data_IF_172894930070
#
_entry.id   IF_172894930070
#
_cell.length_a   1.000
_cell.length_b   1.000
_cell.length_c   1.000
_cell.angle_alpha   90.00
_cell.angle_beta   90.00
_cell.angle_gamma   90.00
#
_symmetry.space_group_name_H-M   'P 1'
#
loop_
_entity.id
_entity.type
_entity.pdbx_description
1 polymer ?
#
# COMPACT_ATOMS: atom_id res chain seq x y z
N UNK A 1 -0.87 29.95 60.45
CA UNK A 1 -2.68 29.49 60.69
C UNK A 1 -2.26 28.11 60.60
N UNK A 2 -2.41 27.42 61.68
CA UNK A 2 -1.93 26.19 61.94
C UNK A 2 -3.99 25.36 61.30
N UNK A 3 -3.15 24.32 60.60
CA UNK A 3 -4.56 23.09 60.55
C UNK A 3 -5.11 22.82 61.71
N UNK A 4 -6.10 22.85 61.93
CA UNK A 4 -6.91 21.78 63.37
C UNK A 4 -6.39 20.33 62.86
N UNK A 5 -7.02 20.04 63.92
CA UNK A 5 -6.45 18.26 64.30
C UNK A 5 -7.72 17.07 63.84
N UNK A 6 -8.77 18.27 62.96
CA UNK A 6 -9.73 17.49 62.37
C UNK A 6 -9.56 17.31 60.81
N UNK A 7 -9.08 17.97 59.78
CA UNK A 7 -8.29 17.91 59.08
C UNK A 7 -6.90 16.76 58.80
N UNK A 8 -5.98 16.59 59.45
CA UNK A 8 -5.24 16.03 59.52
C UNK A 8 -6.20 14.12 59.73
N UNK A 9 -7.29 13.72 60.66
CA UNK A 9 -7.72 12.79 60.64
C UNK A 9 -8.33 12.15 59.24
N UNK A 10 -8.63 13.57 58.35
CA UNK A 10 -9.44 12.50 57.18
C UNK A 10 -8.10 12.30 55.93
N UNK A 11 -7.46 12.75 56.47
CA UNK A 11 -6.16 12.29 54.94
C UNK A 11 -4.75 10.88 55.47
N UNK A 12 -5.23 10.86 56.80
CA UNK A 12 -4.55 9.28 57.26
C UNK A 12 -5.92 8.02 57.02
N UNK A 13 -6.83 8.48 56.54
CA UNK A 13 -7.78 7.13 56.32
C UNK A 13 -7.61 6.78 54.96
N UNK A 14 -7.92 7.72 54.06
CA UNK A 14 -7.74 7.83 52.65
C UNK A 14 -6.21 6.84 52.14
N UNK A 15 -5.10 6.78 52.95
CA UNK A 15 -4.01 6.59 52.61
C UNK A 15 -3.64 4.95 52.99
N UNK A 16 -4.72 4.04 53.90
CA UNK A 16 -4.92 2.92 54.18
C UNK A 16 -5.16 1.78 53.17
N UNK A 17 -6.22 2.68 52.87
CA UNK A 17 -7.14 2.23 51.52
C UNK A 17 -6.76 1.75 50.41
N UNK A 18 -5.55 2.52 49.90
CA UNK A 18 -5.00 2.59 48.79
C UNK A 18 -3.74 1.81 48.80
N UNK A 19 -3.36 0.97 50.14
CA UNK A 19 -1.92 0.11 50.29
C UNK A 19 -2.44 -1.30 50.40
N UNK A 20 -3.73 -0.90 51.08
CA UNK A 20 -4.08 -2.85 51.68
C UNK A 20 -4.57 -3.16 49.77
N UNK A 21 -5.12 -2.68 49.08
CA UNK A 21 -5.84 -3.12 47.96
C UNK A 21 -4.75 -3.52 46.25
N UNK A 22 -3.65 -2.70 46.88
CA UNK A 22 -2.37 -3.55 45.59
C UNK A 22 -1.27 -4.30 46.46
N UNK A 23 -1.68 -5.05 47.51
CA UNK A 23 -0.80 -5.93 47.50
C UNK A 23 -1.52 -7.98 48.27
N UNK A 24 -2.84 -7.60 47.64
CA UNK A 24 -3.50 -8.70 47.43
C UNK A 24 -3.82 -9.39 45.67
N UNK A 25 -3.80 -8.77 45.06
CA UNK A 25 -3.41 -9.00 43.93
C UNK A 25 -2.67 -9.44 42.63
N UNK A 26 -1.28 -9.47 43.66
CA UNK A 26 -0.23 -10.10 43.78
C UNK A 26 0.80 -11.13 44.35
N UNK A 27 -0.33 -12.15 44.50
CA UNK A 27 -0.13 -13.49 45.27
C UNK A 27 -1.00 -14.71 44.91
N UNK A 28 -1.73 -14.19 43.63
CA UNK A 28 -2.43 -15.76 42.85
C UNK A 28 -1.64 -15.85 41.84
N UNK A 29 0.05 -16.02 41.96
CA UNK A 29 0.73 -17.20 40.41
C UNK A 29 1.15 -17.73 41.44
N UNK A 30 1.05 -19.00 41.76
CA UNK A 30 2.19 -20.39 42.34
C UNK A 30 1.14 -21.34 42.43
N UNK A 31 0.62 -22.06 41.19
CA UNK A 31 -0.29 -23.35 41.63
C UNK A 31 -0.32 -24.24 40.71
N UNK A 32 -0.44 -23.46 39.03
CA UNK A 32 -0.96 -24.69 37.96
C UNK A 32 0.33 -24.26 37.02
N UNK A 33 1.42 -24.39 37.53
CA UNK A 33 2.64 -24.36 36.49
C UNK A 33 3.15 -25.39 36.07
N UNK A 34 3.23 -26.57 36.87
CA UNK A 34 4.16 -27.77 36.78
C UNK A 34 3.78 -28.71 36.51
N UNK A 35 2.12 -29.05 36.06
CA UNK A 35 1.14 -29.88 35.69
C UNK A 35 0.97 -30.53 34.00
N UNK A 36 1.41 -29.56 33.08
CA UNK A 36 1.60 -29.67 31.65
C UNK A 36 3.51 -30.20 31.34
N UNK A 37 3.80 -30.19 31.58
CA UNK A 37 5.43 -30.81 31.20
C UNK A 37 5.81 -32.01 31.18
N UNK A 38 4.99 -32.66 32.29
CA UNK A 38 4.73 -34.13 32.57
C UNK A 38 4.04 -34.74 31.37
N UNK A 39 3.21 -34.49 31.02
CA UNK A 39 2.16 -35.42 29.89
C UNK A 39 2.98 -35.76 28.73
N UNK A 40 4.31 -35.82 28.71
CA UNK A 40 4.99 -36.34 27.81
C UNK A 40 4.93 -37.76 27.67
N UNK A 41 5.46 -38.21 26.72
CA UNK A 41 5.32 -39.69 26.78
C UNK A 41 4.78 -41.03 27.14
N UNK A 42 3.38 -41.22 26.07
CA UNK A 42 2.47 -42.00 25.86
C UNK A 42 1.70 -42.39 24.74
N UNK A 43 2.32 -42.11 23.35
CA UNK A 43 1.63 -42.48 22.22
C UNK A 43 3.11 -43.03 21.10
N UNK A 44 3.82 -44.07 21.29
CA UNK A 44 4.49 -44.69 20.26
C UNK A 44 3.59 -44.97 19.51
N UNK A 45 3.64 -44.42 18.18
CA UNK A 45 4.46 -45.50 17.45
C UNK A 45 4.80 -45.17 15.91
N UNK A 46 6.45 -45.35 15.46
CA UNK A 46 6.72 -45.26 14.22
C UNK A 46 6.10 -45.45 13.12
N UNK A 47 6.82 -44.67 12.69
CA UNK A 47 6.86 -45.03 11.23
C UNK A 47 8.51 -44.51 10.87
N UNK A 48 8.89 -46.19 10.52
CA UNK A 48 10.19 -46.44 9.74
C UNK A 48 10.48 -45.91 8.22
N UNK A 49 11.36 -45.34 8.47
CA UNK A 49 12.53 -44.71 7.12
C UNK A 49 12.48 -45.92 6.62
N UNK A 50 12.59 -45.96 5.09
CA UNK A 50 13.56 -47.14 4.26
C UNK A 50 14.12 -46.63 4.09
N UNK A 51 15.43 -47.14 3.28
CA UNK A 51 16.60 -46.57 2.44
C UNK A 51 16.35 -47.40 1.03
N UNK A 52 16.86 -46.82 0.29
CA UNK A 52 17.45 -46.88 -1.11
C UNK A 52 16.24 -47.69 -2.29
N UNK A 53 16.86 -46.94 -3.31
CA UNK A 53 17.45 -47.46 -4.54
C UNK A 53 17.93 -46.53 -5.36
N UNK A 54 18.63 -45.81 -6.17
CA UNK A 54 19.65 -45.18 -6.91
C UNK A 54 19.36 -45.66 -8.56
N UNK A 55 19.14 -44.51 -9.12
CA UNK A 55 19.08 -44.03 -10.56
C UNK A 55 18.24 -44.60 -12.04
N UNK A 56 17.23 -43.93 -12.92
CA UNK A 56 18.78 -43.53 -13.83
C UNK A 56 18.40 -42.10 -14.21
N UNK A 57 19.38 -41.70 -14.59
CA UNK A 57 19.85 -40.10 -15.54
C UNK A 57 18.41 -39.90 -16.33
N UNK A 58 17.94 -38.56 -16.12
CA UNK A 58 17.95 -37.68 -17.58
C UNK A 58 18.06 -36.46 -16.74
N UNK A 59 19.02 -36.01 -18.12
CA UNK A 59 19.48 -34.57 -18.93
C UNK A 59 19.15 -33.78 -18.40
N UNK A 60 19.86 -32.72 -17.49
CA UNK A 60 19.78 -31.46 -17.11
C UNK A 60 19.85 -30.75 -18.81
N UNK A 61 18.46 -30.17 -18.54
CA UNK A 61 18.46 -29.37 -19.98
C UNK A 61 18.43 -27.85 -18.90
N UNK A 62 19.53 -27.51 -19.48
CA UNK A 62 19.86 -26.41 -18.47
C UNK A 62 18.61 -25.05 -19.14
N UNK A 63 17.86 -24.59 -18.40
CA UNK A 63 16.92 -23.27 -18.36
C UNK A 63 17.92 -22.33 -17.93
N UNK A 64 18.44 -21.32 -18.70
CA UNK A 64 19.48 -20.22 -18.74
C UNK A 64 17.90 -19.37 -18.02
N UNK A 65 18.51 -18.57 -16.95
CA UNK A 65 18.19 -17.57 -16.65
C UNK A 65 18.42 -16.74 -18.03
N UNK A 66 16.16 -16.38 -18.16
CA UNK A 66 16.62 -15.19 -19.46
C UNK A 66 16.77 -13.94 -19.00
N UNK A 67 17.79 -13.48 -20.41
CA UNK A 67 18.31 -12.22 -20.51
C UNK A 67 17.50 -11.09 -20.39
N UNK A 68 17.96 -9.85 -19.66
CA UNK A 68 17.26 -8.56 -19.82
C UNK A 68 17.02 -8.12 -21.46
N UNK A 69 17.68 -8.94 -22.37
CA UNK A 69 17.56 -7.73 -23.87
C UNK A 69 16.46 -7.49 -24.50
N UNK A 70 15.20 -8.28 -24.49
CA UNK A 70 14.24 -8.24 -25.68
C UNK A 70 13.10 -7.33 -25.04
N UNK A 71 13.64 -6.38 -23.96
CA UNK A 71 12.17 -5.27 -23.65
C UNK A 71 12.27 -3.79 -24.63
N UNK A 72 13.77 -4.03 -25.02
CA UNK A 72 13.85 -2.65 -26.12
C UNK A 72 13.12 -2.54 -27.42
N UNK A 73 12.16 -2.93 -27.67
CA UNK A 73 11.90 -2.33 -29.29
C UNK A 73 9.97 -1.88 -28.79
N UNK A 74 9.64 -0.93 -30.00
CA UNK A 74 8.10 -0.55 -29.85
C UNK A 74 7.80 0.71 -28.03
N UNK A 75 8.83 1.98 -28.42
CA UNK A 75 8.39 3.22 -27.79
C UNK A 75 7.78 3.81 -29.17
N UNK A 76 6.45 3.49 -29.73
CA UNK A 76 5.31 4.38 -30.53
C UNK A 76 4.41 3.91 -31.14
N UNK A 77 3.15 4.22 -30.48
CA UNK A 77 1.72 4.35 -31.01
C UNK A 77 0.77 4.57 -30.24
N UNK A 78 0.41 5.97 -29.39
CA UNK A 78 -0.94 5.45 -28.70
C UNK A 78 -1.86 6.92 -29.84
N UNK A 79 -2.55 5.95 -30.45
CA UNK A 79 -3.21 6.74 -31.64
C UNK A 79 -4.47 7.65 -30.98
N UNK A 80 -4.75 8.30 -31.06
CA UNK A 80 -5.93 9.28 -30.91
C UNK A 80 -7.06 8.89 -31.62
N UNK A 81 -7.94 8.23 -30.81
CA UNK A 81 -9.26 7.69 -31.19
C UNK A 81 -10.91 8.49 -30.87
N UNK A 82 -11.65 9.37 -31.49
CA UNK A 82 -12.48 10.07 -30.95
C UNK A 82 -13.39 9.37 -31.28
N UNK A 83 -14.45 9.23 -30.70
CA UNK A 83 -16.24 9.33 -30.45
C UNK A 83 -16.90 8.34 -29.61
N UNK A 84 -17.70 9.55 -29.10
CA UNK A 84 -19.21 8.73 -28.33
C UNK A 84 -19.69 9.74 -27.12
N UNK A 85 -20.27 10.57 -27.40
CA UNK A 85 -21.53 11.16 -26.84
C UNK A 85 -22.37 10.22 -25.55
N UNK A 86 -22.47 11.04 -24.62
CA UNK A 86 -23.48 10.43 -23.60
C UNK A 86 -23.38 11.36 -22.33
N UNK A 87 -24.80 12.20 -22.43
CA UNK A 87 -25.23 13.07 -21.06
C UNK A 87 -24.63 13.13 -20.04
N UNK A 88 -24.55 14.72 -19.80
CA UNK A 88 -24.22 15.49 -19.04
C UNK A 88 -25.00 15.92 -17.84
N UNK A 89 -25.14 15.09 -16.50
CA UNK A 89 -26.05 15.87 -15.46
C UNK A 89 -25.66 17.31 -15.42
N UNK A 90 -26.09 18.27 -15.11
CA UNK A 90 -26.19 19.30 -14.88
C UNK A 90 -26.04 19.53 -13.05
N UNK A 91 -24.74 19.48 -12.64
CA UNK A 91 -24.79 19.90 -11.31
C UNK A 91 -23.69 21.33 -11.50
N UNK A 92 -24.70 22.16 -10.89
CA UNK A 92 -24.20 23.98 -10.85
C UNK A 92 -24.35 24.31 -9.66
N UNK A 93 -23.04 24.68 -8.87
CA UNK A 93 -22.69 24.89 -7.24
C UNK A 93 -23.25 26.72 -7.50
N UNK A 94 -23.99 26.81 -6.52
CA UNK A 94 -24.16 28.43 -6.44
C UNK A 94 -22.86 28.91 -5.46
N UNK A 95 -21.46 29.67 -6.15
CA UNK A 95 -20.84 30.50 -5.46
C UNK A 95 -21.14 31.85 -5.25
N UNK A 96 -20.79 32.48 -4.04
CA UNK A 96 -20.39 33.81 -3.73
C UNK A 96 -18.97 34.21 -4.59
N UNK A 97 -18.81 35.48 -4.90
CA UNK A 97 -17.51 35.27 -6.21
C UNK A 97 -16.94 36.26 -5.67
N UNK A 98 -15.35 35.87 -5.20
CA UNK A 98 -14.29 35.95 -5.31
C UNK A 98 -12.74 35.29 -5.29
N UNK A 99 -13.17 33.90 -4.48
CA UNK A 99 -12.35 32.90 -4.10
C UNK A 99 -12.38 31.91 -5.02
N UNK A 100 -13.27 31.64 -6.08
CA UNK A 100 -13.38 30.61 -6.59
C UNK A 100 -13.10 30.34 -7.61
N UNK A 101 -11.78 31.68 -8.32
CA UNK A 101 -10.90 31.08 -9.75
C UNK A 101 -9.43 30.42 -9.46
N UNK A 102 -8.97 30.77 -8.06
CA UNK A 102 -7.87 29.83 -7.55
C UNK A 102 -8.57 28.30 -7.35
N UNK A 103 -9.32 27.85 -6.55
CA UNK A 103 -10.13 26.94 -6.23
C UNK A 103 -10.42 25.87 -7.30
N UNK A 104 -11.50 26.47 -8.35
CA UNK A 104 -11.38 26.12 -9.93
C UNK A 104 -10.16 25.55 -10.09
N UNK A 105 -9.57 26.17 -10.89
CA UNK A 105 -7.93 25.86 -11.54
C UNK A 105 -7.40 24.76 -10.78
N UNK A 106 -7.15 24.73 -9.56
CA UNK A 106 -6.18 24.07 -8.93
C UNK A 106 -7.04 22.30 -8.76
N UNK A 107 -8.79 22.58 -8.32
CA UNK A 107 -9.46 21.53 -9.06
C UNK A 107 -9.32 20.03 -10.39
N UNK A 108 -9.47 21.30 -11.49
CA UNK A 108 -9.26 20.99 -12.84
C UNK A 108 -8.18 20.40 -13.20
N UNK A 109 -6.99 20.66 -12.20
CA UNK A 109 -5.13 20.53 -12.08
C UNK A 109 -5.15 19.02 -11.64
N UNK A 110 -5.99 18.90 -10.49
CA UNK A 110 -6.38 17.79 -9.56
C UNK A 110 -6.92 16.85 -10.61
N UNK A 111 -8.14 16.95 -10.90
CA UNK A 111 -8.83 15.87 -11.69
C UNK A 111 -7.67 15.66 -12.99
N UNK A 112 -6.94 16.72 -13.45
CA UNK A 112 -6.10 16.25 -15.08
C UNK A 112 -5.46 15.19 -14.75
N UNK A 113 -4.79 15.57 -13.26
CA UNK A 113 -2.95 14.74 -13.16
C UNK A 113 -4.07 13.23 -12.04
N UNK A 114 -5.59 13.10 -12.19
CA UNK A 114 -5.55 11.72 -11.46
C UNK A 114 -5.74 11.12 -12.89
N UNK A 115 -7.05 11.56 -13.61
CA UNK A 115 -7.02 11.58 -14.83
C UNK A 115 -6.25 11.15 -15.70
N UNK A 116 -4.96 11.09 -16.01
CA UNK A 116 -4.02 11.09 -16.74
C UNK A 116 -2.62 9.69 -15.77
N UNK A 117 -2.75 9.74 -14.66
CA UNK A 117 -2.35 8.73 -14.04
C UNK A 117 -3.40 7.49 -14.12
N UNK A 118 -4.76 7.27 -13.74
CA UNK A 118 -5.48 6.55 -14.25
C UNK A 118 -5.22 5.81 -15.56
N UNK A 119 -5.20 6.97 -16.76
CA UNK A 119 -5.64 6.48 -17.96
C UNK A 119 -3.87 5.70 -18.01
N UNK A 120 -2.87 5.75 -17.59
CA UNK A 120 -1.63 5.76 -17.66
C UNK A 120 -1.35 4.10 -16.77
N UNK A 121 -1.60 3.74 -16.16
CA UNK A 121 -1.98 2.80 -14.87
C UNK A 121 -2.53 1.32 -15.72
N UNK A 122 -3.87 2.13 -16.42
CA UNK A 122 -4.62 0.59 -16.93
C UNK A 122 -4.18 0.59 -18.55
N UNK A 123 -3.95 1.07 -19.15
CA UNK A 123 -2.99 1.15 -20.07
C UNK A 123 -1.96 -0.02 -20.04
N UNK A 124 -1.15 0.22 -18.83
CA UNK A 124 -0.07 -0.62 -18.84
C UNK A 124 -0.92 -2.57 -18.12
N UNK A 125 -1.61 -2.15 -17.84
CA UNK A 125 -2.22 -3.31 -16.98
C UNK A 125 -2.82 -4.18 -17.47
N UNK A 126 -3.25 -3.93 -19.02
CA UNK A 126 -3.87 -4.68 -20.19
C UNK A 126 -2.84 -5.61 -20.64
N UNK A 127 -1.72 -4.62 -20.51
CA UNK A 127 0.14 -6.15 -20.71
C UNK A 127 0.09 -6.63 -20.37
N UNK A 128 -0.77 -7.08 -18.94
CA UNK A 128 0.11 -7.75 -17.57
C UNK A 128 -1.21 -8.55 -17.44
N UNK A 129 -2.45 -8.97 -18.62
CA UNK A 129 -3.42 -9.61 -18.39
C UNK A 129 -4.26 -9.08 -16.58
N UNK A 130 -3.94 -7.81 -16.18
CA UNK A 130 -4.92 -7.05 -15.10
C UNK A 130 -5.83 -6.32 -15.89
N UNK A 131 -7.26 -6.67 -14.92
CA UNK A 131 -8.79 -5.91 -15.16
C UNK A 131 -8.33 -4.47 -15.01
N UNK A 132 -9.01 -3.67 -16.21
CA UNK A 132 -8.87 -2.20 -15.70
C UNK A 132 -9.33 -1.71 -14.50
N UNK A 133 -8.78 -1.01 -13.42
CA UNK A 133 -9.19 -0.04 -12.56
C UNK A 133 -9.88 0.98 -12.54
N UNK A 134 -10.78 1.41 -11.63
CA UNK A 134 -11.84 2.43 -11.16
C UNK A 134 -11.24 3.41 -10.77
N UNK A 135 -11.52 4.93 -10.74
CA UNK A 135 -10.99 5.92 -9.89
C UNK A 135 -12.20 5.81 -8.81
N UNK A 136 -11.89 6.20 -8.01
CA UNK A 136 -12.73 6.09 -5.98
C UNK A 136 -12.34 7.55 -5.33
N UNK A 137 -13.08 8.25 -5.28
CA UNK A 137 -12.86 9.69 -5.01
C UNK A 137 -12.65 9.86 -3.12
N UNK A 138 -13.09 9.00 -2.59
CA UNK A 138 -12.89 8.34 -1.41
C UNK A 138 -11.08 7.98 -0.71
N UNK A 139 -10.42 7.09 -2.05
CA UNK A 139 -9.53 6.83 -2.14
C UNK A 139 -8.26 7.69 -2.54
N UNK A 140 -8.97 8.71 -3.72
CA UNK A 140 -8.20 10.14 -3.54
C UNK A 140 -8.39 11.00 -2.64
N UNK A 141 -9.14 11.30 -1.65
CA UNK A 141 -8.95 11.79 -0.76
C UNK A 141 -7.63 11.32 0.31
N UNK A 142 -8.13 10.21 0.27
CA UNK A 142 -7.09 9.56 1.32
C UNK A 142 -5.32 9.62 0.27
N UNK A 143 -5.26 9.84 -0.43
CA UNK A 143 -4.24 10.39 -1.15
C UNK A 143 -3.54 11.43 -1.19
N UNK A 144 -4.69 11.90 -1.22
CA UNK A 144 -4.27 13.87 -1.77
C UNK A 144 -3.95 14.23 -0.41
N UNK A 145 -4.46 13.00 0.99
CA UNK A 145 -4.12 14.16 2.22
C UNK A 145 -2.58 13.66 2.34
N UNK A 146 -2.17 12.27 1.99
CA UNK A 146 -1.08 11.98 2.00
C UNK A 146 0.02 12.95 1.12
N UNK A 147 -0.47 13.20 0.18
CA UNK A 147 0.48 13.85 -0.91
C UNK A 147 0.90 15.57 -0.26
N UNK A 148 0.09 15.78 0.53
CA UNK A 148 0.20 17.28 0.98
C UNK A 148 0.70 17.12 2.39
N UNK A 149 0.54 15.56 2.98
CA UNK A 149 1.81 15.71 4.37
C UNK A 149 2.95 15.24 3.76
N UNK A 150 3.42 14.74 3.22
CA UNK A 150 4.81 14.70 2.17
C UNK A 150 5.60 16.20 1.58
N UNK A 151 4.44 16.56 1.43
CA UNK A 151 4.60 18.39 0.63
C UNK A 151 5.07 19.53 1.84
N UNK A 152 4.35 19.26 3.17
CA UNK A 152 4.46 20.02 4.09
C UNK A 152 5.64 19.62 4.96
N UNK A 153 6.05 18.31 4.67
CA UNK A 153 6.92 17.73 5.60
C UNK A 153 8.63 17.53 4.98
N UNK A 154 8.39 17.69 3.21
CA UNK A 154 9.65 17.34 3.08
C UNK A 154 9.96 15.78 2.62
N UNK A 155 8.87 15.10 3.70
CA UNK A 155 9.71 13.31 3.83
C UNK A 155 8.78 12.92 2.84
N UNK A 156 9.54 11.64 2.11
CA UNK A 156 9.26 10.81 0.81
C UNK A 156 9.53 9.17 1.53
N UNK A 157 7.84 9.15 1.92
CA UNK A 157 7.59 7.97 2.88
C UNK A 157 6.18 7.36 2.94
N UNK A 158 6.58 6.34 3.12
CA UNK A 158 4.81 5.75 3.59
C UNK A 158 3.75 6.07 4.30
N UNK A 159 2.64 6.42 4.15
CA UNK A 159 1.71 6.30 5.18
C UNK A 159 1.50 5.68 5.85
N UNK A 160 1.31 6.04 7.30
CA UNK A 160 0.61 5.05 8.55
C UNK A 160 -0.34 4.00 8.19
N UNK A 161 0.02 3.41 8.23
CA UNK A 161 -1.58 2.25 7.91
C UNK A 161 -2.72 2.50 8.05
N UNK A 162 -2.80 3.49 9.74
CA UNK A 162 -4.40 4.03 10.29
C UNK A 162 -4.44 5.12 9.40
N UNK A 163 -3.71 5.38 8.78
CA UNK A 163 -4.52 6.90 7.75
C UNK A 163 -4.52 6.50 6.57
N UNK A 164 -4.81 5.31 5.59
CA UNK A 164 -5.01 4.75 4.51
C UNK A 164 -5.71 3.26 4.68
N UNK A 165 -6.91 3.33 5.81
CA UNK A 165 -7.59 2.26 6.04
C UNK A 165 -9.19 2.81 5.63
N UNK A 166 -9.60 1.68 5.23
CA UNK A 166 -11.16 1.66 4.77
C UNK A 166 -12.18 1.14 6.23
N UNK A 167 -11.55 0.93 7.62
CA UNK A 167 -12.43 -0.05 8.46
C UNK A 167 -12.00 -1.46 8.57
N UNK A 168 -11.41 -1.90 6.99
CA UNK A 168 -11.67 -3.30 6.90
C UNK A 168 -10.57 -3.83 6.63
N UNK A 169 -9.30 -3.24 6.00
CA UNK A 169 -8.21 -3.36 5.86
C UNK A 169 -7.28 -2.69 5.60
N UNK A 170 -5.80 -2.77 5.43
CA UNK A 170 -4.94 -1.05 5.24
C UNK A 170 -4.91 -1.29 3.63
N UNK A 171 -5.20 -0.53 2.80
CA UNK A 171 -4.95 -0.45 1.32
C UNK A 171 -3.56 -0.07 0.86
N UNK A 172 -3.35 -0.63 -0.39
CA UNK A 172 -2.00 -0.42 -0.96
C UNK A 172 -1.52 1.10 -1.26
N UNK A 173 -0.18 1.59 -1.28
CA UNK A 173 -0.03 2.78 -1.84
C UNK A 173 1.18 2.52 -2.85
N UNK A 174 1.15 3.58 -3.27
CA UNK A 174 2.75 3.76 -4.35
C UNK A 174 2.94 5.61 -4.25
N UNK A 175 3.70 6.09 -4.29
CA UNK A 175 4.72 7.81 -4.05
C UNK A 175 5.44 7.68 -4.48
N UNK A 176 5.91 8.85 -5.19
CA UNK A 176 6.60 9.67 -5.91
C UNK A 176 6.97 11.13 -5.53
N UNK A 177 8.36 11.64 -6.12
CA UNK A 177 8.56 13.01 -5.69
C UNK A 177 9.85 13.22 -7.14
N UNK A 178 9.43 14.51 -7.49
CA UNK A 178 10.14 15.17 -8.01
C UNK A 178 10.34 16.57 -8.13
N UNK A 179 11.57 16.99 -8.38
CA UNK A 179 12.52 18.24 -7.82
C UNK A 179 12.45 18.98 -9.07
N UNK A 180 12.19 20.62 -9.11
CA UNK A 180 11.60 21.66 -10.09
C UNK A 180 11.50 21.14 -11.18
N UNK A 181 10.77 19.69 -11.47
CA UNK A 181 10.09 19.52 -13.02
C UNK A 181 9.05 18.80 -12.53
N UNK A 182 8.03 19.09 -13.12
CA UNK A 182 6.54 18.61 -13.02
C UNK A 182 6.19 17.21 -13.24
N UNK A 183 5.78 16.70 -12.03
CA UNK A 183 5.43 15.26 -11.87
C UNK A 183 3.66 14.80 -12.20
N UNK A 184 3.94 14.59 -13.74
CA UNK A 184 2.18 14.56 -14.59
C UNK A 184 2.40 12.84 -14.24
N UNK A 185 0.81 12.54 -14.33
CA UNK A 185 1.22 11.55 -13.87
C UNK A 185 1.08 10.08 -14.75
N UNK A 186 1.88 10.36 -16.04
CA UNK A 186 2.05 9.28 -17.07
C UNK A 186 3.87 9.26 -16.65
N UNK A 187 4.56 10.23 -16.04
CA UNK A 187 5.79 10.20 -15.85
C UNK A 187 6.03 9.26 -14.61
N UNK A 188 5.19 9.71 -13.69
CA UNK A 188 5.01 8.78 -12.57
C UNK A 188 5.08 7.61 -12.11
N UNK A 189 4.06 6.97 -13.58
CA UNK A 189 3.58 6.08 -14.18
C UNK A 189 4.34 4.80 -14.54
N UNK A 190 5.48 5.80 -15.29
CA UNK A 190 6.23 5.20 -16.58
C UNK A 190 7.24 4.95 -15.58
N UNK A 191 7.71 5.40 -14.14
CA UNK A 191 8.93 5.53 -13.19
C UNK A 191 8.46 4.01 -12.33
N UNK A 192 7.62 3.80 -12.06
CA UNK A 192 7.05 2.77 -11.62
C UNK A 192 7.04 1.10 -12.40
N UNK A 193 6.66 1.49 -13.58
CA UNK A 193 6.83 0.68 -14.51
C UNK A 193 8.17 0.20 -14.77
N UNK A 194 9.07 1.17 -15.09
CA UNK A 194 10.43 0.69 -15.32
C UNK A 194 11.17 -0.04 -14.03
N UNK A 195 10.96 -0.04 -13.38
CA UNK A 195 11.39 -1.71 -12.34
C UNK A 195 10.80 -2.92 -12.58
N UNK A 196 9.41 -2.95 -13.41
CA UNK A 196 9.15 -4.26 -14.10
C UNK A 196 10.36 -5.31 -14.79
N UNK A 197 11.41 -4.13 -14.94
CA UNK A 197 13.17 -4.88 -15.98
C UNK A 197 13.51 -5.71 -14.85
N UNK A 198 13.45 -5.71 -13.34
CA UNK A 198 14.04 -6.26 -12.65
C UNK A 198 13.47 -7.00 -11.79
N UNK A 199 12.14 -7.14 -11.75
CA UNK A 199 11.05 -8.06 -11.63
C UNK A 199 11.08 -9.86 -11.83
N UNK A 200 11.42 -10.69 -10.75
CA UNK A 200 11.78 -11.58 -11.66
C UNK A 200 9.77 -12.73 -11.05
N UNK A 201 9.17 -13.06 -12.20
CA UNK A 201 8.22 -13.97 -12.25
C UNK A 201 7.95 -14.55 -11.60
N UNK A 202 7.04 -14.86 -11.01
CA UNK A 202 7.15 -15.94 -10.24
C UNK A 202 7.22 -16.39 -9.06
N UNK A 203 8.28 -15.04 -8.79
CA UNK A 203 8.74 -15.00 -6.97
C UNK A 203 7.76 -13.62 -6.34
N UNK A 204 8.44 -14.30 -5.18
CA UNK A 204 7.91 -13.02 -4.18
C UNK A 204 8.24 -11.39 -4.90
N UNK A 205 7.57 -10.46 -4.73
CA UNK A 205 8.19 -9.26 -4.77
C UNK A 205 9.56 -8.66 -3.82
N UNK A 206 10.33 -7.66 -4.31
CA UNK A 206 11.08 -6.66 -3.91
C UNK A 206 10.98 -5.44 -3.82
N UNK A 207 11.83 -4.81 -2.46
CA UNK A 207 11.42 -3.59 -2.80
C UNK A 207 11.88 -2.41 -3.72
N UNK A 208 12.68 -3.09 -4.53
CA UNK A 208 12.95 -1.84 -5.40
C UNK A 208 12.01 -2.46 -6.75
N UNK A 209 10.90 -3.19 -6.41
CA UNK A 209 9.82 -3.56 -7.47
C UNK A 209 8.69 -3.22 -6.97
N UNK A 210 8.16 -3.18 -5.64
CA UNK A 210 6.59 -3.06 -5.03
C UNK A 210 6.04 -2.04 -5.74
N UNK A 211 6.48 -1.15 -6.56
CA UNK A 211 5.81 -0.26 -6.95
C UNK A 211 5.13 -0.86 -8.39
N UNK A 212 6.12 -1.26 -9.26
CA UNK A 212 5.27 -2.06 -10.47
C UNK A 212 4.46 -3.24 -10.15
N UNK A 213 4.77 -4.25 -9.16
CA UNK A 213 3.76 -4.90 -8.49
C UNK A 213 3.15 -4.40 -8.15
N UNK A 214 2.72 -3.34 -7.44
CA UNK A 214 1.44 -2.79 -7.11
C UNK A 214 0.64 -2.50 -8.23
N UNK A 215 0.63 -2.07 -9.18
CA UNK A 215 0.55 -1.04 -10.16
C UNK A 215 -0.36 -2.26 -11.20
N UNK A 216 0.34 -3.88 -11.46
CA UNK A 216 0.11 -4.70 -12.29
C UNK A 216 -0.65 -5.90 -11.86
N UNK A 217 -1.45 -5.70 -10.14
CA UNK A 217 -1.78 -6.42 -8.94
C UNK A 217 -2.80 -6.84 -9.82
N UNK A 218 -3.42 -8.16 -10.23
CA UNK A 218 -4.50 -8.38 -10.95
C UNK A 218 -5.84 -8.55 -9.85
N UNK A 219 -5.57 -8.64 -8.76
CA UNK A 219 -6.84 -8.70 -7.55
C UNK A 219 -7.03 -6.84 -7.18
N UNK A 220 -6.61 -5.88 -6.97
CA UNK A 220 -6.61 -5.21 -7.11
C UNK A 220 -7.60 -4.04 -7.98
N UNK A 221 -8.99 -3.38 -7.56
CA UNK A 221 -10.12 -2.73 -8.51
C UNK A 221 -10.20 -1.70 -8.94
N UNK A 222 -9.47 -0.70 -7.81
CA UNK A 222 -9.88 0.75 -7.48
C UNK A 222 -8.64 1.37 -6.98
N UNK A 223 -8.38 2.77 -7.40
CA UNK A 223 -7.47 3.34 -6.99
C UNK A 223 -8.23 4.96 -6.66
N UNK A 224 -7.38 4.99 -5.84
CA UNK A 224 -7.02 6.83 -5.77
C UNK A 224 -6.07 7.48 -6.02
N UNK A 225 -5.89 8.78 -6.65
CA UNK A 225 -4.80 9.61 -7.21
C UNK A 225 -4.80 10.69 -6.15
N UNK A 226 -3.45 11.24 -5.68
CA UNK A 226 -3.59 12.43 -5.36
C UNK A 226 -2.08 13.23 -5.81
N UNK A 227 -2.00 14.78 -5.46
CA UNK A 227 -1.23 15.30 -6.06
C UNK A 227 -0.57 16.87 -5.25
N UNK A 228 0.61 17.18 -4.54
CA UNK A 228 0.67 18.26 -4.14
C UNK A 228 2.07 18.56 -4.69
N UNK A 229 2.25 19.94 -4.37
CA UNK A 229 3.73 20.89 -4.44
C UNK A 229 3.84 21.53 -3.16
N UNK A 230 5.26 21.49 -2.45
CA UNK A 230 5.84 21.94 -1.33
C UNK A 230 5.45 23.18 -1.52
N UNK A 231 5.36 23.92 -0.36
CA UNK A 231 5.34 25.52 -0.11
C UNK A 231 6.33 26.41 -0.47
N UNK A 232 7.52 25.90 -0.83
CA UNK A 232 8.77 26.65 -1.40
C UNK A 232 8.49 26.49 -2.92
N UNK A 233 8.04 25.79 -3.67
CA UNK A 233 7.31 25.39 -5.01
C UNK A 233 8.38 24.50 -5.49
N UNK A 234 9.68 23.65 -4.79
CA UNK A 234 10.32 22.96 -5.28
C UNK A 234 10.22 21.54 -5.69
N UNK A 235 9.78 21.06 -4.89
CA UNK A 235 9.04 19.66 -5.03
C UNK A 235 7.59 19.61 -5.45
N UNK A 236 7.54 18.30 -6.28
CA UNK A 236 6.28 17.68 -6.59
C UNK A 236 5.97 16.21 -5.74
N UNK A 237 4.93 16.09 -5.24
CA UNK A 237 4.37 14.82 -4.28
C UNK A 237 3.43 13.93 -5.16
N UNK A 238 3.39 12.82 -5.27
CA UNK A 238 2.42 12.03 -5.69
C UNK A 238 2.28 10.75 -5.34
N UNK A 239 0.78 10.41 -5.03
CA UNK A 239 0.27 8.89 -4.21
C UNK A 239 -0.64 8.64 -5.05
N UNK A 240 -0.73 7.09 -5.12
CA UNK A 240 -1.72 6.52 -5.73
C UNK A 240 -1.96 5.38 -4.49
N UNK A 241 -3.25 5.42 -4.28
CA UNK A 241 -3.86 4.50 -3.39
C UNK A 241 -4.85 3.23 -3.86
N UNK A 242 -4.08 1.97 -3.48
CA UNK A 242 -4.81 0.72 -4.26
C UNK A 242 -5.84 -0.11 -3.16
N UNK A 243 -7.20 -0.52 -4.09
CA UNK A 243 -8.14 -0.89 -3.07
C UNK A 243 -8.57 -2.71 -3.92
N UNK A 244 -8.95 -3.88 -3.56
CA UNK A 244 -7.99 -4.33 -2.50
C UNK A 244 -6.29 -3.90 -2.70
N UNK A 245 -5.51 -3.93 -1.63
CA UNK A 245 -4.08 -3.74 -1.69
C UNK A 245 -2.90 -4.90 -2.44
N UNK A 246 -2.37 -4.34 -2.72
CA UNK A 246 -1.02 -5.38 -3.78
C UNK A 246 -0.32 -5.93 -2.91
N UNK A 247 0.50 -6.65 -3.23
CA UNK A 247 2.07 -6.74 -2.94
C UNK A 247 1.90 -7.50 -1.17
N UNK A 248 0.49 -8.77 -1.15
CA UNK A 248 0.51 -9.61 -0.23
C UNK A 248 1.36 -10.78 -0.24
N UNK A 249 2.18 -10.76 0.34
CA UNK A 249 3.39 -11.97 0.60
C UNK A 249 2.58 -13.39 0.30
N UNK A 250 3.41 -14.45 -0.60
CA UNK A 250 3.19 -15.52 -1.14
C UNK A 250 1.68 -15.13 -2.43
N UNK A 251 1.49 -14.04 -2.82
CA UNK A 251 0.38 -13.97 -3.42
C UNK A 251 0.69 -13.30 -5.08
N UNK A 252 2.19 -13.21 -5.17
CA UNK A 252 2.64 -12.78 -6.25
C UNK A 252 2.44 -13.15 -7.89
N UNK A 253 2.70 -14.96 -7.60
CA UNK A 253 2.45 -15.57 -8.46
C UNK A 253 0.94 -16.01 -9.34
N UNK A 254 -0.07 -15.31 -8.58
CA UNK A 254 -1.52 -15.23 -8.83
C UNK A 254 -1.52 -13.66 -9.20
N UNK A 255 -0.72 -13.19 -9.04
CA UNK A 255 -1.19 -11.19 -9.48
C UNK A 255 -0.58 -10.21 -10.33
N UNK A 256 0.91 -10.56 -10.57
CA UNK A 256 1.75 -10.66 -11.50
C UNK A 256 2.50 -11.54 -12.50
N UNK A 257 1.08 -11.20 -13.61
CA UNK A 257 1.86 -12.46 -15.16
C UNK A 257 2.54 -11.80 -15.71
N UNK A 258 2.87 -12.79 -16.99
CA UNK A 258 4.17 -12.19 -17.68
C UNK A 258 3.54 -11.35 -18.34
N UNK A 259 4.31 -10.15 -19.32
CA UNK A 259 3.39 -9.52 -20.09
C UNK A 259 2.92 -10.51 -21.14
N UNK A 260 2.27 -9.91 -22.23
CA UNK A 260 1.42 -10.69 -22.65
C UNK A 260 2.30 -10.94 -24.31
N UNK A 261 3.26 -10.39 -24.48
CA UNK A 261 4.01 -10.05 -25.85
C UNK A 261 4.87 -11.84 -25.48
N UNK A 262 5.56 -11.85 -24.25
CA UNK A 262 6.12 -13.26 -23.78
C UNK A 262 5.34 -14.69 -23.59
N UNK A 263 4.47 -14.25 -23.72
CA UNK A 263 3.24 -15.81 -23.54
C UNK A 263 3.17 -16.52 -24.52
#
# INVERSE_FOLDING_TARGET
>A
MGLSAVQLRVCLQSYWYMWVTNSITGLLFTGIGIGIAAFFMKKFRKTKAKPHARAPNTTKRSERPFSPTDINTLDNSFGTGTTGTGVIGTYAPRITSADSTNEIGLLDSSEAFAQATFQAINGFRRRYEAQPLELNDQLSEIAQRWAEHMASTGKLEHSPPEWRNLGRQTLGENYAASFQVELTGEKMVRKWMKEGKRYMFGHDGRKDTENFTQLVWRASQEIGVGRARSDDGNWWYGVVIFDPPGNIPNQYAENVHLPAEIK
#
